data_IF_142602595545
#
_entry.id   IF_142602595545
#
_cell.length_a   1.000
_cell.length_b   1.000
_cell.length_c   1.000
_cell.angle_alpha   90.00
_cell.angle_beta   90.00
_cell.angle_gamma   90.00
#
_symmetry.space_group_name_H-M   'P 1'
#
loop_
_entity.id
_entity.type
_entity.pdbx_description
1 polymer ?
#
# COMPACT_ATOMS: atom_id res chain seq x y z
N UNK A 1 33.20 0.88 -17.48
CA UNK A 1 31.76 1.07 -17.12
C UNK A 1 31.69 1.39 -15.55
N UNK A 2 31.19 2.77 -15.51
CA UNK A 2 31.03 3.20 -14.04
C UNK A 2 29.82 2.51 -13.05
N UNK A 3 29.96 1.27 -12.71
CA UNK A 3 29.38 1.04 -11.49
C UNK A 3 28.15 1.65 -11.05
N UNK A 4 27.08 1.98 -11.36
CA UNK A 4 26.21 2.78 -11.05
C UNK A 4 26.14 2.85 -9.19
N UNK A 5 25.95 3.41 -8.63
CA UNK A 5 26.32 3.48 -6.95
C UNK A 5 24.80 2.29 -6.35
N UNK A 6 24.63 1.53 -5.92
CA UNK A 6 23.15 0.53 -5.70
C UNK A 6 22.78 1.49 -4.66
N UNK A 7 21.34 1.57 -4.57
CA UNK A 7 20.51 2.26 -3.28
C UNK A 7 20.84 1.31 -2.25
N UNK A 8 21.08 -0.20 -1.93
CA UNK A 8 21.34 -0.55 -0.89
C UNK A 8 22.84 -0.94 -0.98
N UNK A 9 23.79 -0.47 -0.26
CA UNK A 9 24.89 -0.88 -0.07
C UNK A 9 25.26 -2.20 -0.43
N UNK A 10 26.66 -2.79 -1.23
CA UNK A 10 26.94 -3.97 -0.87
C UNK A 10 27.42 -4.78 -0.36
N UNK A 11 27.69 -3.68 1.21
CA UNK A 11 27.72 -4.70 2.76
C UNK A 11 26.81 -5.35 3.09
N UNK A 12 25.67 -5.00 2.69
CA UNK A 12 23.80 -5.61 3.23
C UNK A 12 23.36 -6.25 1.87
N UNK A 13 23.89 -6.17 0.78
CA UNK A 13 23.15 -7.33 -0.19
C UNK A 13 24.65 -7.29 -1.21
N UNK A 14 25.63 -8.52 -0.73
CA UNK A 14 26.55 -9.07 -1.42
C UNK A 14 26.36 -9.84 -2.57
N UNK A 15 26.57 -9.23 -3.65
CA UNK A 15 26.81 -9.37 -5.48
C UNK A 15 27.02 -11.43 -5.35
N UNK A 16 28.15 -11.81 -4.66
CA UNK A 16 28.81 -13.23 -4.61
C UNK A 16 28.06 -13.55 -3.38
N UNK A 17 27.10 -14.71 -4.14
CA UNK A 17 26.89 -15.89 -3.16
C UNK A 17 27.25 -16.99 -1.89
N UNK A 18 29.03 -17.00 -2.06
CA UNK A 18 30.12 -17.09 -1.10
C UNK A 18 31.16 -15.97 -1.05
N UNK A 19 32.00 -16.72 -0.13
CA UNK A 19 33.32 -16.07 0.16
C UNK A 19 34.24 -16.40 1.72
N UNK A 20 35.71 -16.54 1.40
CA UNK A 20 36.31 -16.88 2.04
C UNK A 20 37.19 -16.25 2.72
N UNK A 21 37.14 -16.24 4.27
CA UNK A 21 37.65 -14.94 5.20
C UNK A 21 38.51 -16.29 6.06
N UNK A 22 39.70 -15.09 6.36
CA UNK A 22 41.40 -15.87 7.09
C UNK A 22 41.12 -15.10 8.95
N UNK A 23 40.37 -15.63 9.55
CA UNK A 23 40.31 -14.83 11.06
C UNK A 23 40.99 -15.79 11.88
N UNK A 24 42.39 -15.05 12.23
CA UNK A 24 43.15 -15.81 12.90
C UNK A 24 44.12 -16.99 12.94
N UNK A 25 44.49 -17.17 11.73
CA UNK A 25 44.74 -17.92 10.48
C UNK A 25 44.15 -19.35 10.40
N UNK A 26 42.72 -18.96 10.51
CA UNK A 26 42.13 -20.23 10.14
C UNK A 26 41.03 -19.92 9.07
N UNK A 27 41.12 -20.44 7.52
CA UNK A 27 40.09 -20.46 6.84
C UNK A 27 38.40 -20.71 7.16
N UNK A 28 37.68 -19.32 6.88
CA UNK A 28 36.23 -19.76 7.05
C UNK A 28 35.82 -19.60 5.73
N UNK A 29 34.39 -20.14 5.13
CA UNK A 29 33.83 -20.28 4.15
C UNK A 29 32.59 -19.47 4.70
N UNK A 30 31.99 -18.07 4.40
CA UNK A 30 31.04 -17.51 4.40
C UNK A 30 30.01 -17.44 3.26
N UNK A 31 28.72 -17.63 3.30
CA UNK A 31 27.35 -18.00 2.47
C UNK A 31 26.45 -17.19 2.59
N UNK A 32 26.20 -16.42 2.20
CA UNK A 32 25.30 -14.99 1.88
C UNK A 32 23.68 -16.10 1.30
N UNK A 33 23.29 -16.45 2.47
CA UNK A 33 21.53 -16.63 2.13
C UNK A 33 20.51 -15.89 2.47
N UNK A 34 19.21 -16.08 1.39
CA UNK A 34 18.39 -15.02 1.39
C UNK A 34 17.43 -15.49 2.41
N UNK A 35 17.43 -13.90 3.53
CA UNK A 35 16.66 -14.18 4.59
C UNK A 35 14.99 -13.69 4.38
N UNK A 36 14.08 -14.56 4.42
CA UNK A 36 12.32 -14.20 4.04
C UNK A 36 12.45 -14.00 5.69
N UNK A 37 12.17 -12.61 5.49
CA UNK A 37 11.25 -12.19 6.86
C UNK A 37 9.62 -11.88 7.13
N UNK A 38 8.83 -12.78 7.40
CA UNK A 38 7.30 -13.08 7.55
C UNK A 38 7.25 -12.20 8.66
N UNK A 39 6.26 -11.06 8.63
CA UNK A 39 6.13 -9.78 9.61
C UNK A 39 4.40 -10.57 10.12
N UNK A 40 4.09 -11.06 11.03
CA UNK A 40 3.11 -11.11 11.86
C UNK A 40 2.55 -9.32 12.41
N UNK A 41 1.68 -8.58 12.07
CA UNK A 41 1.12 -7.95 12.56
C UNK A 41 -0.46 -8.40 12.62
N UNK A 42 -0.62 -7.31 13.94
CA UNK A 42 -2.06 -7.43 13.71
C UNK A 42 -3.14 -6.68 12.92
N UNK A 43 -3.50 -7.55 12.25
CA UNK A 43 -4.21 -7.01 11.02
C UNK A 43 -5.27 -5.60 11.10
N UNK A 44 -5.00 -4.59 11.98
CA UNK A 44 -5.79 -3.61 12.41
C UNK A 44 -7.39 -3.98 12.91
N UNK A 45 -7.20 -5.28 13.37
CA UNK A 45 -8.59 -5.79 13.91
C UNK A 45 -9.29 -5.19 15.20
N UNK A 46 -8.16 -4.22 15.87
CA UNK A 46 -8.76 -3.08 16.66
C UNK A 46 -9.07 -1.79 16.32
N UNK A 47 -8.37 -1.51 14.84
CA UNK A 47 -8.43 -0.03 14.51
C UNK A 47 -9.98 -0.15 13.92
N UNK A 48 -10.43 1.57 14.09
CA UNK A 48 -11.63 2.22 13.85
C UNK A 48 -11.52 1.61 12.41
N UNK A 49 -10.82 2.02 11.66
CA UNK A 49 -10.68 1.61 10.17
C UNK A 49 -11.33 0.28 9.87
N UNK A 50 -10.23 -0.23 9.68
CA UNK A 50 -10.98 -1.64 9.39
C UNK A 50 -11.91 -2.79 10.07
N UNK A 51 -12.23 -1.74 11.34
CA UNK A 51 -13.87 -2.23 11.42
C UNK A 51 -14.72 -1.49 11.05
N UNK A 52 -14.77 -0.36 10.41
CA UNK A 52 -15.46 0.27 10.16
C UNK A 52 -15.97 -0.20 8.34
N UNK A 53 -14.78 -0.58 7.79
CA UNK A 53 -14.61 -1.02 6.41
C UNK A 53 -15.71 -2.44 6.62
N UNK A 54 -15.01 -3.56 7.49
CA UNK A 54 -15.71 -4.81 7.87
C UNK A 54 -17.41 -4.72 8.02
N UNK A 55 -17.18 -3.98 9.27
CA UNK A 55 -18.59 -4.18 9.86
C UNK A 55 -19.77 -3.00 9.40
N UNK A 56 -19.43 -1.71 8.69
CA UNK A 56 -19.92 -0.65 8.58
C UNK A 56 -20.02 -0.77 7.30
N UNK A 57 -19.44 -0.98 6.43
CA UNK A 57 -19.14 -0.13 5.01
C UNK A 57 -18.81 1.13 4.80
N UNK A 58 -18.06 1.91 5.75
CA UNK A 58 -17.57 3.16 5.83
C UNK A 58 -16.35 3.14 5.28
N UNK A 59 -15.58 4.27 5.25
CA UNK A 59 -14.82 5.15 4.58
C UNK A 59 -14.45 5.80 5.73
N UNK A 60 -13.12 5.61 6.77
CA UNK A 60 -13.03 6.14 7.69
C UNK A 60 -11.13 7.26 7.28
N UNK A 61 -11.32 8.21 7.74
CA UNK A 61 -9.74 8.95 7.76
C UNK A 61 -10.17 9.63 8.89
N UNK A 62 -8.37 10.60 9.35
CA UNK A 62 -8.31 11.23 9.89
C UNK A 62 -7.81 12.51 10.00
N UNK A 63 -8.54 13.70 10.65
CA UNK A 63 -8.46 15.23 10.28
C UNK A 63 -7.53 15.26 11.48
N UNK A 64 -6.33 15.63 11.03
CA UNK A 64 -5.59 16.97 12.02
C UNK A 64 -6.35 18.02 12.72
N UNK A 65 -6.43 18.28 13.93
CA UNK A 65 -7.27 19.18 15.01
C UNK A 65 -5.90 20.75 14.35
N UNK A 66 -5.18 20.79 13.82
CA UNK A 66 -4.08 21.49 14.03
C UNK A 66 -4.12 22.41 12.03
N UNK A 67 -3.93 21.69 11.64
CA UNK A 67 -4.03 22.17 10.17
C UNK A 67 -5.08 21.54 9.50
N UNK A 68 -5.81 20.95 9.96
CA UNK A 68 -7.15 20.54 9.05
C UNK A 68 -6.82 19.36 8.13
N UNK A 69 -5.63 18.64 7.97
CA UNK A 69 -5.48 18.15 6.77
C UNK A 69 -6.26 16.51 6.56
N UNK A 70 -6.83 16.07 6.33
CA UNK A 70 -7.35 14.27 6.50
C UNK A 70 -7.17 13.48 5.56
N UNK A 71 -6.36 12.61 6.20
CA UNK A 71 -5.56 11.36 6.13
C UNK A 71 -6.26 10.44 5.45
N UNK A 72 -6.52 9.91 4.55
CA UNK A 72 -7.20 8.41 4.15
C UNK A 72 -5.71 7.78 3.88
N UNK A 73 -5.85 6.38 3.97
CA UNK A 73 -6.17 5.63 5.46
C UNK A 73 -5.77 6.00 6.28
N UNK A 74 -6.41 6.38 7.71
CA UNK A 74 -5.55 6.75 8.86
C UNK A 74 -4.89 5.86 9.75
N UNK A 75 -3.45 6.16 9.22
CA UNK A 75 -2.38 5.60 9.23
C UNK A 75 -1.84 5.98 10.78
N UNK A 76 -1.92 7.06 11.52
CA UNK A 76 -1.79 8.06 12.55
C UNK A 76 -2.51 8.17 13.23
N UNK A 77 -3.08 8.40 14.56
CA UNK A 77 -3.69 8.77 15.19
C UNK A 77 -3.48 10.43 15.98
N UNK A 78 -1.91 10.39 15.37
CA UNK A 78 -1.59 11.79 15.78
C UNK A 78 -0.70 12.40 14.10
N UNK A 79 -0.62 14.14 13.83
CA UNK A 79 -0.19 14.40 12.67
C UNK A 79 1.27 14.51 12.77
N UNK A 80 1.81 13.89 11.61
CA UNK A 80 3.82 14.23 11.81
C UNK A 80 3.94 15.16 11.73
N UNK A 81 3.22 16.15 10.56
CA UNK A 81 3.56 17.95 10.52
C UNK A 81 3.47 18.49 10.84
N UNK A 82 2.56 18.63 12.54
CA UNK A 82 2.01 19.37 13.39
C UNK A 82 2.29 19.20 14.58
N UNK A 83 3.99 18.40 14.83
CA UNK A 83 4.47 18.56 16.03
C UNK A 83 3.21 17.48 16.92
N UNK A 84 3.18 16.35 16.29
CA UNK A 84 1.97 15.43 17.16
C UNK A 84 1.03 16.20 17.92
N UNK A 85 0.40 16.80 17.20
CA UNK A 85 -0.79 17.44 17.53
C UNK A 85 -2.22 16.33 16.98
N UNK A 86 -3.30 16.15 17.85
CA UNK A 86 -4.15 15.03 18.13
C UNK A 86 -4.94 15.21 16.57
N UNK A 87 -5.33 13.89 16.24
CA UNK A 87 -6.26 13.56 14.93
C UNK A 87 -7.72 13.19 15.81
N UNK A 88 -8.92 13.28 14.63
CA UNK A 88 -10.06 13.23 15.18
C UNK A 88 -10.67 12.22 14.02
N UNK A 89 -10.87 10.96 14.31
CA UNK A 89 -11.81 10.20 13.09
C UNK A 89 -12.60 10.54 12.51
N UNK A 90 -12.75 10.75 11.25
CA UNK A 90 -14.08 11.01 10.74
C UNK A 90 -14.33 10.03 9.26
N UNK A 91 -15.65 10.24 9.10
CA UNK A 91 -16.11 9.28 8.01
C UNK A 91 -16.07 10.22 6.31
N UNK A 92 -15.60 9.93 5.80
CA UNK A 92 -14.90 10.21 4.31
C UNK A 92 -15.54 9.91 3.56
N UNK A 93 -16.69 10.65 2.51
CA UNK A 93 -17.21 9.75 1.05
C UNK A 93 -16.38 8.88 0.60
N UNK A 94 -17.13 7.79 0.37
CA UNK A 94 -16.46 6.65 -1.33
C UNK A 94 -16.90 6.82 -2.50
N UNK A 95 -16.60 7.88 -2.86
CA UNK A 95 -16.45 8.22 -3.99
C UNK A 95 -15.33 9.28 -4.12
N UNK A 96 -14.72 9.10 -5.33
CA UNK A 96 -12.98 9.95 -5.18
C UNK A 96 -12.59 10.29 -6.97
N UNK A 97 -11.67 11.21 -7.02
CA UNK A 97 -11.70 11.18 -8.58
C UNK A 97 -9.81 10.68 -8.09
N UNK A 98 -9.51 9.65 -9.43
CA UNK A 98 -8.23 9.56 -10.27
C UNK A 98 -6.83 10.26 -9.93
N UNK A 99 -6.17 10.20 -9.14
CA UNK A 99 -5.06 11.17 -9.40
C UNK A 99 -4.28 10.76 -10.09
N UNK A 100 -4.00 9.82 -10.81
CA UNK A 100 -3.29 9.45 -12.04
C UNK A 100 -4.24 7.91 -12.89
N UNK A 101 -3.54 8.10 -14.12
CA UNK A 101 -3.73 7.42 -15.07
C UNK A 101 -3.71 5.85 -14.95
N UNK A 102 -4.23 5.00 -14.14
CA UNK A 102 -3.61 3.67 -13.41
C UNK A 102 -3.16 2.53 -14.86
N UNK A 103 -2.15 1.91 -14.12
CA UNK A 103 -1.24 0.93 -15.17
C UNK A 103 -2.57 -0.34 -15.14
N UNK A 104 -2.85 -0.87 -15.97
CA UNK A 104 -3.66 -2.34 -15.97
C UNK A 104 -2.54 -3.45 -16.41
N UNK A 105 -3.18 -4.54 -15.03
CA UNK A 105 -1.63 -5.73 -15.25
C UNK A 105 -2.75 -7.13 -15.53
N UNK A 106 -2.64 -7.04 -16.66
CA UNK A 106 -3.47 -8.65 -17.48
C UNK A 106 -2.57 -9.67 -17.44
N UNK A 107 -1.04 -9.80 -17.30
CA UNK A 107 -0.24 -10.64 -17.01
C UNK A 107 0.27 -10.46 -15.42
N UNK A 108 -0.51 -10.98 -14.61
CA UNK A 108 0.26 -10.77 -13.49
C UNK A 108 1.46 -12.50 -12.52
N UNK A 109 1.97 -12.09 -11.91
CA UNK A 109 3.06 -12.96 -11.24
C UNK A 109 1.90 -13.88 -10.22
N UNK A 110 2.05 -14.97 -10.40
CA UNK A 110 1.30 -16.63 -9.75
C UNK A 110 0.74 -16.12 -8.55
N UNK A 111 1.32 -15.26 -7.62
CA UNK A 111 0.34 -14.86 -6.57
C UNK A 111 -0.88 -13.93 -6.54
N UNK A 112 -0.74 -13.25 -7.66
CA UNK A 112 -1.99 -12.25 -8.09
C UNK A 112 -2.68 -12.42 -9.14
N UNK A 113 -2.22 -13.94 -10.00
CA UNK A 113 -2.87 -13.93 -11.20
C UNK A 113 -4.75 -14.20 -11.40
N UNK A 114 -5.16 -14.49 -9.92
CA UNK A 114 -6.77 -14.87 -9.82
C UNK A 114 -7.24 -13.39 -10.01
N UNK A 115 -6.48 -12.09 -9.91
CA UNK A 115 -6.97 -10.57 -9.68
C UNK A 115 -6.97 -10.41 -11.32
N UNK A 116 -6.01 -10.74 -12.19
CA UNK A 116 -6.11 -10.56 -13.37
C UNK A 116 -7.56 -10.44 -14.50
N UNK A 117 -7.76 -9.47 -15.37
CA UNK A 117 -6.58 -8.35 -15.48
C UNK A 117 -7.51 -7.20 -14.01
N UNK A 118 -6.41 -6.08 -13.59
CA UNK A 118 -7.24 -5.59 -13.02
C UNK A 118 -5.55 -4.36 -13.12
N UNK A 119 -6.57 -2.74 -12.20
CA UNK A 119 -6.23 -1.57 -12.70
C UNK A 119 -5.48 -1.46 -10.99
N UNK A 120 -4.18 -0.63 -10.52
CA UNK A 120 -3.67 -0.22 -9.80
C UNK A 120 -3.66 1.20 -9.37
N UNK A 121 -4.40 1.98 -9.51
CA UNK A 121 -4.31 3.20 -9.06
C UNK A 121 -4.51 3.95 -7.08
N UNK A 122 -3.68 5.20 -7.30
CA UNK A 122 -4.35 6.05 -6.32
C UNK A 122 -5.62 7.32 -6.19
N UNK A 123 -6.53 6.98 -6.00
CA UNK A 123 -7.76 7.89 -5.32
C UNK A 123 -7.77 8.87 -3.80
N UNK A 124 -8.22 10.13 -4.72
CA UNK A 124 -8.46 11.07 -3.50
C UNK A 124 -9.79 11.06 -3.38
N UNK A 125 -10.48 10.61 -2.33
CA UNK A 125 -11.96 10.45 -1.96
C UNK A 125 -12.58 12.23 -1.61
N UNK A 126 -13.40 11.70 -1.59
CA UNK A 126 -13.91 13.10 -1.31
C UNK A 126 -13.66 13.84 0.08
N UNK A 127 -13.43 15.04 0.59
CA UNK A 127 -13.01 14.87 2.19
C UNK A 127 -11.78 15.03 2.42
N UNK A 128 -11.31 13.90 1.39
CA UNK A 128 -9.84 13.82 1.88
C UNK A 128 -8.77 14.54 0.96
N UNK A 129 -7.58 15.04 1.97
CA UNK A 129 -6.29 15.80 0.71
C UNK A 129 -5.15 14.48 0.38
N UNK A 130 -5.28 12.89 1.21
CA UNK A 130 -4.58 12.07 0.50
C UNK A 130 -5.22 11.01 -0.05
N UNK A 131 -4.15 10.53 -1.25
CA UNK A 131 -4.70 9.79 -2.25
C UNK A 131 -4.56 8.12 -1.31
N UNK A 132 -5.55 7.46 -1.52
CA UNK A 132 -5.08 5.70 -1.23
C UNK A 132 -5.16 4.94 -2.53
N UNK A 133 -4.41 4.35 -1.74
CA UNK A 133 -4.04 2.93 -3.16
C UNK A 133 -5.24 2.19 -3.27
N UNK A 134 -5.93 1.56 -4.46
CA UNK A 134 -7.01 0.54 -4.78
C UNK A 134 -6.56 -0.06 -6.11
N UNK A 135 -7.15 -0.98 -5.85
CA UNK A 135 -7.80 -1.89 -7.03
C UNK A 135 -8.68 -1.59 -7.67
N UNK A 136 -8.50 -1.40 -9.08
CA UNK A 136 -9.48 -1.15 -10.54
C UNK A 136 -10.52 -2.02 -10.71
N UNK A 137 -11.16 -2.25 -10.84
CA UNK A 137 -12.52 -3.05 -11.48
C UNK A 137 -13.36 -2.40 -12.18
N UNK A 138 -13.86 -2.81 -13.48
CA UNK A 138 -14.93 -2.25 -14.19
C UNK A 138 -16.24 -3.11 -13.92
N UNK A 139 -16.93 -2.42 -13.22
CA UNK A 139 -18.80 -3.38 -13.61
C UNK A 139 -19.52 -3.67 -14.80
N UNK A 140 -18.54 -3.50 -15.80
CA UNK A 140 -19.56 -3.93 -17.59
C UNK A 140 -18.62 -4.92 -18.21
N UNK A 141 -17.05 -5.43 -17.46
CA UNK A 141 -16.98 -6.16 -18.48
C UNK A 141 -15.40 -6.53 -18.25
N UNK A 142 -14.22 -6.19 -18.92
CA UNK A 142 -12.98 -6.29 -18.42
C UNK A 142 -12.54 -5.10 -18.98
N UNK A 143 -11.31 -4.84 -17.61
CA UNK A 143 -10.58 -3.70 -17.28
C UNK A 143 -9.48 -3.21 -18.63
N UNK A 144 -10.05 -2.47 -20.05
CA UNK A 144 -9.41 -2.30 -20.46
C UNK A 144 -8.67 -0.54 -20.63
N UNK A 145 -7.85 -0.56 -21.31
CA UNK A 145 -6.75 1.35 -21.48
C UNK A 145 -7.88 2.03 -21.78
N UNK A 146 -7.90 3.41 -21.47
CA UNK A 146 -8.75 4.06 -21.39
C UNK A 146 -9.82 4.32 -20.81
N UNK A 147 -10.25 3.32 -19.92
CA UNK A 147 -11.93 3.25 -19.36
C UNK A 147 -11.52 4.51 -18.10
N UNK A 148 -10.50 4.06 -17.31
CA UNK A 148 -10.04 4.58 -16.13
C UNK A 148 -8.80 5.70 -16.41
N UNK A 149 -8.78 6.93 -16.38
CA UNK A 149 -7.62 7.66 -16.82
C UNK A 149 -7.83 8.73 -15.60
N UNK A 150 -6.50 9.67 -15.01
CA UNK A 150 -6.42 10.90 -14.68
C UNK A 150 -8.10 11.33 -14.29
N UNK A 151 -8.24 11.97 -13.00
CA UNK A 151 -9.72 12.89 -13.22
C UNK A 151 -11.04 11.76 -13.27
N UNK A 152 -10.61 10.35 -13.58
CA UNK A 152 -12.00 9.78 -13.80
C UNK A 152 -12.48 9.38 -12.34
N UNK A 153 -13.88 9.80 -12.30
CA UNK A 153 -14.48 9.47 -10.46
C UNK A 153 -14.75 8.16 -10.46
N UNK A 154 -14.62 7.90 -9.50
CA UNK A 154 -14.86 6.05 -8.88
C UNK A 154 -15.40 6.50 -7.89
N UNK A 155 -16.17 4.85 -7.66
CA UNK A 155 -16.89 4.56 -6.57
C UNK A 155 -16.13 3.29 -5.68
N UNK A 156 -15.77 3.79 -4.15
CA UNK A 156 -15.18 2.35 -3.42
C UNK A 156 -16.53 1.24 -3.59
N UNK A 157 -16.24 0.32 -3.92
CA UNK A 157 -17.07 -0.98 -3.73
C UNK A 157 -16.87 -2.10 -2.62
N UNK A 158 -17.06 -2.23 -1.61
CA UNK A 158 -17.22 -3.48 -0.38
C UNK A 158 -17.25 -4.95 -1.35
N UNK A 159 -16.50 -5.81 -0.91
CA UNK A 159 -16.54 -7.19 -0.90
C UNK A 159 -17.85 -7.86 -0.13
N UNK A 160 -17.98 -8.45 -0.76
CA UNK A 160 -19.26 -9.26 0.14
C UNK A 160 -19.35 -9.90 1.63
N UNK A 161 -18.09 -10.53 1.32
CA UNK A 161 -17.34 -11.27 2.28
C UNK A 161 -15.98 -10.43 2.51
N UNK A 162 -16.45 -9.87 3.93
CA UNK A 162 -15.33 -8.54 4.72
C UNK A 162 -14.61 -9.22 5.96
N UNK A 163 -13.35 -9.34 5.85
CA UNK A 163 -12.72 -10.01 6.81
C UNK A 163 -11.40 -9.71 7.50
N UNK A 164 -11.66 -7.95 7.34
CA UNK A 164 -10.81 -6.85 8.41
C UNK A 164 -9.40 -6.93 7.65
N UNK A 165 -9.52 -6.96 6.07
CA UNK A 165 -8.48 -6.79 5.24
C UNK A 165 -8.67 -5.34 4.32
N UNK A 166 -7.47 -4.33 4.34
CA UNK A 166 -7.69 -3.38 2.85
C UNK A 166 -8.71 -3.38 2.04
N UNK A 167 -8.56 -4.76 1.52
CA UNK A 167 -9.65 -5.25 0.34
C UNK A 167 -10.99 -5.53 0.37
N UNK A 168 -11.27 -5.32 1.81
CA UNK A 168 -12.60 -5.59 1.87
C UNK A 168 -13.51 -4.42 1.42
#
# INVERSE_FOLDING_TARGET
>A
MIKKKKVIDEIYIPDVGSQVETIDGKEYLITNDAMYTFYRRTKGEFSGFFLALKNEKRLLGCRCTKCGIVRVPPFLTHCPDCNFAPTEMIEVEQVGIMNSTPPITYFATSLFQHMAPYGRGRVIFKGADTAMSINLYTTTGILVPGIIKKGTEVKLIFRDERIGEMTD
#
